data_IF_318927414860
#
_entry.id   IF_318927414860
#
_cell.length_a   1.000
_cell.length_b   1.000
_cell.length_c   1.000
_cell.angle_alpha   90.00
_cell.angle_beta   90.00
_cell.angle_gamma   90.00
#
_symmetry.space_group_name_H-M   'P 1'
#
loop_
_entity.id
_entity.type
_entity.pdbx_description
1 polymer ?
#
# COMPACT_ATOMS: atom_id res chain seq x y z
N UNK A 1 97.78 -3.83 -33.73
CA UNK A 1 96.93 -2.56 -34.32
C UNK A 1 95.35 -3.29 -34.03
N UNK A 2 94.88 -3.03 -33.88
CA UNK A 2 92.88 -2.87 -34.50
C UNK A 2 92.54 -3.94 -32.74
N UNK A 3 91.86 -2.77 -32.15
CA UNK A 3 90.30 -3.36 -31.08
C UNK A 3 89.16 -3.68 -32.41
N UNK A 4 88.74 -4.36 -31.90
CA UNK A 4 87.60 -4.83 -33.14
C UNK A 4 86.31 -4.90 -31.88
N UNK A 5 85.66 -3.69 -31.35
CA UNK A 5 84.38 -3.10 -30.89
C UNK A 5 83.14 -3.94 -31.52
N UNK A 6 82.59 -5.01 -30.82
CA UNK A 6 81.47 -5.60 -31.72
C UNK A 6 80.14 -5.79 -30.23
N UNK A 7 79.59 -5.18 -29.64
CA UNK A 7 79.24 -5.44 -28.55
C UNK A 7 78.33 -4.05 -28.34
N UNK A 8 77.00 -3.76 -29.30
CA UNK A 8 76.22 -2.72 -28.75
C UNK A 8 74.82 -2.94 -29.61
N UNK A 9 74.84 -3.70 -31.01
CA UNK A 9 73.76 -3.61 -31.79
C UNK A 9 72.71 -4.47 -31.38
N UNK A 10 72.74 -5.47 -30.99
CA UNK A 10 71.69 -6.32 -30.33
C UNK A 10 70.75 -5.83 -29.10
N UNK A 11 71.67 -5.01 -28.26
CA UNK A 11 70.87 -4.17 -27.05
C UNK A 11 70.01 -3.35 -27.44
N UNK A 12 70.07 -2.84 -28.78
CA UNK A 12 69.54 -1.58 -28.93
C UNK A 12 68.26 -1.95 -29.82
N UNK A 13 68.17 -3.02 -30.68
CA UNK A 13 67.27 -3.34 -30.84
C UNK A 13 66.19 -4.20 -30.54
N UNK A 14 66.20 -4.89 -29.48
CA UNK A 14 65.75 -5.05 -28.12
C UNK A 14 64.67 -4.24 -27.73
N UNK A 15 65.75 -2.98 -26.90
CA UNK A 15 65.26 -2.12 -26.38
C UNK A 15 64.08 -1.50 -27.27
N UNK A 16 64.20 -1.44 -28.66
CA UNK A 16 63.23 -0.74 -29.72
C UNK A 16 62.13 -1.59 -29.93
N UNK A 17 62.03 -2.79 -29.76
CA UNK A 17 60.89 -3.35 -29.78
C UNK A 17 59.91 -3.31 -28.82
N UNK A 18 60.77 -3.63 -27.05
CA UNK A 18 59.96 -3.75 -25.97
C UNK A 18 59.42 -1.84 -25.93
N UNK A 19 59.76 -0.65 -26.64
CA UNK A 19 59.37 0.30 -26.56
C UNK A 19 57.73 0.19 -27.40
N UNK A 20 57.89 -0.30 -28.65
CA UNK A 20 57.06 -0.51 -29.67
C UNK A 20 55.87 -1.51 -29.25
N UNK A 21 56.02 -2.54 -28.54
CA UNK A 21 55.23 -3.65 -28.04
C UNK A 21 54.34 -2.76 -26.43
N UNK A 22 55.23 -1.42 -25.89
CA UNK A 22 54.73 -0.98 -24.83
C UNK A 22 53.66 0.30 -25.37
N UNK A 23 54.38 0.96 -26.83
CA UNK A 23 53.92 1.79 -27.06
C UNK A 23 52.16 1.40 -27.37
N UNK A 24 52.28 0.31 -28.29
CA UNK A 24 51.14 -0.38 -28.96
C UNK A 24 50.29 -0.71 -27.92
N UNK A 25 50.71 -1.16 -26.36
CA UNK A 25 49.88 -1.42 -25.11
C UNK A 25 49.14 -0.05 -24.92
N UNK A 26 49.69 1.06 -24.55
CA UNK A 26 49.32 2.05 -24.63
C UNK A 26 48.50 2.63 -25.41
N UNK A 27 48.34 2.60 -26.57
CA UNK A 27 47.33 2.40 -27.57
C UNK A 27 46.12 1.88 -27.78
N UNK A 28 46.37 0.72 -27.57
CA UNK A 28 45.07 -0.44 -26.86
C UNK A 28 44.43 -0.21 -25.47
N UNK A 29 45.48 0.36 -24.25
CA UNK A 29 44.49 1.04 -23.64
C UNK A 29 43.69 2.52 -23.83
N UNK A 30 44.35 3.05 -24.36
CA UNK A 30 43.61 4.46 -24.64
C UNK A 30 42.40 3.80 -25.71
N UNK A 31 42.20 3.29 -26.91
CA UNK A 31 41.13 2.75 -27.02
C UNK A 31 40.30 1.93 -26.70
N UNK A 32 40.61 1.37 -25.48
CA UNK A 32 39.61 0.45 -24.57
C UNK A 32 38.67 1.82 -23.59
N UNK A 33 39.69 2.70 -23.05
CA UNK A 33 39.23 3.75 -22.22
C UNK A 33 38.33 4.82 -22.98
N UNK A 34 38.55 4.60 -24.67
CA UNK A 34 37.40 5.24 -25.09
C UNK A 34 36.22 4.70 -25.65
N UNK A 35 36.34 3.56 -25.96
CA UNK A 35 35.12 2.33 -26.33
C UNK A 35 34.45 2.56 -24.78
N UNK A 36 34.87 2.10 -23.72
CA UNK A 36 34.40 2.36 -22.43
C UNK A 36 33.52 4.02 -22.19
N UNK A 37 34.56 4.65 -22.49
CA UNK A 37 34.08 6.36 -22.73
C UNK A 37 32.29 6.56 -23.29
N UNK A 38 32.91 6.19 -25.32
CA UNK A 38 31.63 6.04 -25.62
C UNK A 38 30.54 5.29 -25.48
N UNK A 39 30.37 4.39 -24.59
CA UNK A 39 29.80 3.46 -24.63
C UNK A 39 28.89 3.88 -22.69
N UNK A 40 29.93 3.98 -22.12
CA UNK A 40 29.20 5.33 -20.95
C UNK A 40 28.82 6.55 -21.47
N UNK A 41 28.87 7.47 -22.53
CA UNK A 41 28.20 8.40 -23.31
C UNK A 41 27.10 7.90 -24.27
N UNK A 42 26.84 7.19 -24.88
CA UNK A 42 26.07 6.61 -25.59
C UNK A 42 25.16 6.14 -24.59
N UNK A 43 25.51 4.91 -23.82
CA UNK A 43 24.33 4.80 -22.31
C UNK A 43 23.79 5.79 -21.52
N UNK A 44 24.49 6.48 -21.21
CA UNK A 44 23.96 7.70 -20.61
C UNK A 44 22.98 8.74 -21.99
N UNK A 45 23.45 8.67 -23.21
CA UNK A 45 22.34 9.31 -23.94
C UNK A 45 21.15 8.66 -24.36
N UNK A 46 21.30 7.02 -24.27
CA UNK A 46 19.94 6.12 -24.61
C UNK A 46 18.90 6.49 -22.65
N UNK A 47 20.07 6.55 -21.87
CA UNK A 47 19.39 6.72 -20.59
C UNK A 47 18.39 8.03 -20.54
N UNK A 48 18.85 9.17 -21.31
CA UNK A 48 18.21 10.12 -21.54
C UNK A 48 16.83 10.26 -21.99
N UNK A 49 17.21 9.37 -23.29
CA UNK A 49 15.70 8.86 -24.15
C UNK A 49 15.00 7.85 -23.61
N UNK A 50 15.41 7.14 -22.63
CA UNK A 50 14.39 6.04 -21.71
C UNK A 50 14.01 6.63 -20.87
N UNK A 51 14.88 7.57 -20.04
CA UNK A 51 14.08 8.44 -19.17
C UNK A 51 13.02 9.60 -19.58
N UNK A 52 12.62 9.79 -20.52
CA UNK A 52 11.77 10.38 -21.54
C UNK A 52 10.23 9.27 -21.73
N UNK A 53 10.46 7.90 -21.54
CA UNK A 53 9.29 7.33 -21.46
C UNK A 53 8.47 6.94 -19.85
N UNK A 54 9.02 7.34 -19.13
CA UNK A 54 8.46 6.85 -18.17
C UNK A 54 7.48 8.02 -17.69
N UNK A 55 6.02 7.81 -18.19
CA UNK A 55 5.07 8.58 -17.53
C UNK A 55 4.92 7.91 -16.11
N UNK A 56 5.91 8.25 -14.95
CA UNK A 56 5.39 8.75 -14.03
C UNK A 56 4.40 9.41 -13.99
N UNK A 57 3.11 9.36 -13.71
CA UNK A 57 1.69 9.91 -13.59
C UNK A 57 2.40 12.25 -13.18
N UNK A 58 2.79 12.48 -14.40
CA UNK A 58 3.11 13.44 -14.55
C UNK A 58 1.68 14.05 -14.36
N UNK A 59 1.20 14.36 -13.20
CA UNK A 59 0.32 15.41 -12.21
C UNK A 59 1.41 16.78 -12.44
N UNK A 60 2.07 17.19 -13.31
CA UNK A 60 1.92 18.68 -13.10
C UNK A 60 0.62 18.63 -13.63
N UNK A 61 -0.27 19.41 -12.80
CA UNK A 61 -1.17 20.37 -13.34
C UNK A 61 -0.65 21.28 -14.54
N UNK A 62 -1.17 21.05 -15.78
CA UNK A 62 -0.98 22.26 -16.86
C UNK A 62 -1.30 23.01 -16.50
N UNK A 63 -0.94 24.07 -15.16
CA UNK A 63 -1.22 25.73 -14.81
C UNK A 63 0.02 25.74 -16.17
N UNK A 64 0.09 25.13 -17.07
CA UNK A 64 0.94 26.51 -18.10
C UNK A 64 0.32 27.84 -17.86
N UNK A 65 1.34 28.79 -17.67
CA UNK A 65 0.99 30.27 -17.32
C UNK A 65 0.30 31.08 -18.45
N UNK A 66 -0.91 30.03 -18.57
CA UNK A 66 -2.00 31.17 -19.21
C UNK A 66 -2.15 32.47 -18.48
N UNK A 67 -1.18 33.14 -19.27
CA UNK A 67 -1.54 34.71 -18.73
C UNK A 67 -3.07 34.59 -18.06
N UNK A 68 -3.20 35.35 -16.40
CA UNK A 68 -4.51 35.14 -16.29
C UNK A 68 -4.98 36.56 -16.56
N UNK A 69 -5.13 36.64 -17.72
CA UNK A 69 -6.51 37.50 -18.49
C UNK A 69 -7.57 36.59 -17.77
N UNK A 70 -8.31 37.23 -16.83
CA UNK A 70 -8.96 36.42 -16.05
C UNK A 70 -10.12 36.70 -17.13
N UNK A 71 -10.10 35.97 -18.19
CA UNK A 71 -11.61 35.50 -19.16
C UNK A 71 -12.61 35.12 -18.57
N UNK A 72 -13.39 36.55 -18.54
CA UNK A 72 -14.82 36.22 -17.36
C UNK A 72 -15.78 35.08 -17.83
N UNK A 73 -15.40 33.84 -18.43
CA UNK A 73 -15.87 32.93 -18.53
C UNK A 73 -16.87 32.19 -17.32
N UNK A 74 -18.09 32.22 -16.93
CA UNK A 74 -18.71 31.97 -15.76
C UNK A 74 -18.89 30.80 -15.19
N UNK A 75 -18.17 29.67 -15.71
CA UNK A 75 -18.14 28.41 -15.44
C UNK A 75 -16.75 28.37 -14.80
N UNK A 76 -15.71 29.21 -14.83
CA UNK A 76 -14.37 29.11 -14.00
C UNK A 76 -15.01 29.73 -12.59
N UNK A 77 -15.24 31.07 -13.07
CA UNK A 77 -16.51 31.72 -11.38
C UNK A 77 -16.90 30.90 -10.55
N UNK A 78 -18.00 29.95 -10.71
CA UNK A 78 -18.52 28.70 -10.36
C UNK A 78 -17.66 27.43 -9.65
N UNK A 79 -16.53 27.24 -10.32
CA UNK A 79 -15.79 25.80 -9.58
C UNK A 79 -15.00 26.54 -8.26
N UNK A 80 -14.47 28.07 -8.14
CA UNK A 80 -13.90 28.84 -7.69
C UNK A 80 -14.27 29.60 -6.62
N UNK A 81 -15.78 29.42 -6.51
CA UNK A 81 -16.74 30.55 -5.83
C UNK A 81 -16.59 29.73 -4.40
N UNK A 82 -16.59 30.90 -3.80
CA UNK A 82 -16.54 30.33 -1.93
C UNK A 82 -17.61 29.39 -1.84
N UNK A 83 -16.92 28.21 -1.57
CA UNK A 83 -18.00 26.43 -1.62
C UNK A 83 -18.67 26.78 -0.10
N UNK A 84 -20.24 26.79 -0.68
CA UNK A 84 -21.04 26.74 0.24
C UNK A 84 -21.26 25.70 1.64
N UNK A 85 -20.73 26.99 2.67
CA UNK A 85 -20.73 26.08 3.68
C UNK A 85 -21.35 24.87 3.88
N UNK A 86 -20.92 23.73 3.46
CA UNK A 86 -21.62 22.24 3.53
C UNK A 86 -21.85 21.95 5.36
N UNK A 87 -23.42 21.59 5.31
CA UNK A 87 -24.11 21.09 6.63
C UNK A 87 -23.28 19.82 6.49
N UNK A 88 -22.53 19.67 8.11
CA UNK A 88 -21.69 18.79 8.20
C UNK A 88 -22.64 17.30 8.00
N UNK A 89 -22.45 16.84 7.18
CA UNK A 89 -22.69 14.97 7.03
C UNK A 89 -22.29 14.08 8.05
N UNK A 90 -22.91 14.47 8.80
CA UNK A 90 -22.61 13.07 10.26
C UNK A 90 -22.70 11.54 9.53
N UNK A 91 -21.42 10.78 10.12
CA UNK A 91 -22.22 9.57 9.59
C UNK A 91 -22.96 9.31 10.65
N UNK A 92 -24.19 8.53 10.26
CA UNK A 92 -25.05 7.63 10.83
C UNK A 92 -24.25 6.37 12.08
N UNK A 93 -23.58 6.99 12.96
CA UNK A 93 -22.26 5.95 13.17
C UNK A 93 -22.87 5.40 15.01
N UNK A 94 -23.51 6.39 15.99
CA UNK A 94 -23.98 6.31 16.82
C UNK A 94 -24.61 5.14 17.07
N UNK A 95 -24.55 3.95 18.77
CA UNK A 95 -25.26 2.51 18.68
C UNK A 95 -26.80 3.46 19.09
N UNK A 96 -27.65 2.49 18.79
CA UNK A 96 -28.97 2.95 19.46
C UNK A 96 -29.36 2.30 20.81
N UNK A 97 -30.23 2.60 21.12
CA UNK A 97 -30.18 2.78 22.99
C UNK A 97 -29.96 1.36 23.19
N UNK A 98 -30.81 -0.24 22.62
CA UNK A 98 -30.66 -1.32 22.52
C UNK A 98 -29.47 -1.93 22.30
N UNK A 99 -28.68 -1.21 21.96
CA UNK A 99 -27.52 -1.99 21.10
C UNK A 99 -26.85 -2.63 22.65
N UNK A 100 -26.80 -4.22 22.50
CA UNK A 100 -26.32 -5.08 22.90
C UNK A 100 -24.16 -4.81 23.16
N UNK A 101 -23.89 -5.28 24.46
CA UNK A 101 -22.57 -5.49 24.18
C UNK A 101 -22.00 -6.70 23.63
N UNK A 102 -20.75 -6.95 23.23
CA UNK A 102 -20.15 -8.55 22.87
C UNK A 102 -20.18 -9.21 23.87
N UNK A 103 -20.65 -10.41 23.62
CA UNK A 103 -20.74 -11.93 24.91
C UNK A 103 -19.70 -11.96 24.97
N UNK A 104 -19.25 -12.71 26.35
CA UNK A 104 -18.22 -12.74 27.06
C UNK A 104 -17.56 -13.96 26.95
N UNK A 105 -18.37 -14.98 25.99
CA UNK A 105 -17.68 -15.76 25.38
C UNK A 105 -17.92 -15.73 23.42
N UNK A 106 -16.51 -16.10 22.99
CA UNK A 106 -16.63 -16.15 21.43
C UNK A 106 -16.45 -17.28 20.62
N UNK A 107 -17.84 -17.29 19.54
CA UNK A 107 -18.01 -18.82 18.78
C UNK A 107 -16.52 -19.23 18.28
N UNK A 108 -15.26 -18.11 17.92
CA UNK A 108 -14.00 -18.52 17.91
C UNK A 108 -13.08 -17.56 17.50
N UNK A 109 -12.13 -17.73 16.45
CA UNK A 109 -11.21 -16.69 15.81
C UNK A 109 -11.64 -16.32 14.24
N UNK A 110 -11.91 -15.45 14.12
CA UNK A 110 -12.22 -14.88 12.33
C UNK A 110 -10.40 -14.59 12.14
N UNK A 111 -9.87 -14.74 11.34
CA UNK A 111 -8.82 -14.32 10.49
C UNK A 111 -8.72 -14.13 9.19
N UNK A 112 -8.65 -12.53 8.83
CA UNK A 112 -8.65 -12.37 7.10
C UNK A 112 -7.77 -11.95 6.51
N UNK A 113 -7.47 -12.54 5.20
CA UNK A 113 -6.28 -11.86 4.50
C UNK A 113 -6.84 -10.92 3.46
N UNK A 114 -6.75 -9.79 3.23
CA UNK A 114 -7.44 -9.03 2.60
C UNK A 114 -6.55 -8.55 1.36
N UNK A 115 -6.77 -8.28 0.31
CA UNK A 115 -6.09 -7.68 -1.29
C UNK A 115 -6.81 -7.25 -1.42
N UNK A 116 -6.31 -6.18 -1.84
CA UNK A 116 -6.91 -4.69 -3.06
C UNK A 116 -6.23 -3.77 -2.54
N UNK A 117 -7.01 -2.64 -3.53
CA UNK A 117 -6.53 -1.40 -3.56
C UNK A 117 -6.77 -0.40 -2.27
N UNK A 118 -6.48 0.64 -1.61
CA UNK A 118 -6.43 1.19 -0.76
C UNK A 118 -8.11 1.20 0.05
N UNK A 119 -9.47 2.05 -1.28
CA UNK A 119 -10.42 2.03 -0.92
C UNK A 119 -11.01 0.62 -0.69
N UNK A 120 -10.87 -0.50 -1.62
CA UNK A 120 -11.08 -2.08 -1.20
C UNK A 120 -10.37 -2.47 0.31
N UNK A 121 -9.74 -2.23 1.19
CA UNK A 121 -8.87 -2.36 1.75
C UNK A 121 -9.89 -1.81 3.22
N UNK A 122 -9.84 -0.86 3.44
CA UNK A 122 -10.84 0.10 4.31
C UNK A 122 -12.37 -0.47 4.06
N UNK A 123 -13.14 -0.56 2.87
CA UNK A 123 -14.26 -1.37 2.83
C UNK A 123 -14.69 -2.64 3.46
N UNK A 124 -13.11 -3.20 3.09
CA UNK A 124 -13.32 -5.07 3.19
C UNK A 124 -13.28 -5.07 5.01
N UNK A 125 -11.95 -3.99 5.95
CA UNK A 125 -12.34 -4.18 7.22
C UNK A 125 -13.39 -3.13 7.32
N UNK A 126 -14.23 -2.95 7.20
CA UNK A 126 -15.74 -2.50 7.85
C UNK A 126 -16.32 -3.43 7.78
N UNK A 127 -16.01 -4.26 6.45
CA UNK A 127 -17.52 -5.43 6.46
C UNK A 127 -17.09 -6.83 7.45
N UNK A 128 -15.58 -6.78 7.24
CA UNK A 128 -14.90 -7.64 8.20
C UNK A 128 -15.44 -7.95 9.40
N UNK A 129 -15.49 -6.46 10.29
CA UNK A 129 -15.88 -6.38 11.65
C UNK A 129 -17.41 -6.83 11.63
N UNK A 130 -18.11 -6.45 10.83
CA UNK A 130 -19.59 -6.38 10.97
C UNK A 130 -19.84 -7.88 10.84
N UNK A 131 -18.98 -8.68 9.94
CA UNK A 131 -18.99 -10.27 9.61
C UNK A 131 -18.79 -10.40 11.25
N UNK A 132 -17.90 -10.65 11.77
CA UNK A 132 -17.55 -10.97 13.22
C UNK A 132 -18.52 -10.67 13.93
N UNK A 133 -18.86 -9.45 14.48
CA UNK A 133 -19.75 -9.19 14.99
C UNK A 133 -21.42 -10.31 14.99
N UNK A 134 -21.74 -10.46 13.40
CA UNK A 134 -22.69 -11.35 12.86
C UNK A 134 -22.76 -12.76 13.57
N UNK A 135 -21.49 -13.38 13.82
CA UNK A 135 -21.28 -14.11 13.95
C UNK A 135 -20.78 -14.49 15.63
N UNK A 136 -20.77 -13.51 16.14
CA UNK A 136 -19.80 -13.52 17.75
C UNK A 136 -19.08 -14.02 17.63
N UNK A 137 -17.96 -13.40 16.99
CA UNK A 137 -16.77 -13.94 16.82
C UNK A 137 -15.77 -13.33 17.88
N UNK A 138 -14.40 -13.16 17.93
CA UNK A 138 -13.20 -12.46 17.91
C UNK A 138 -12.26 -12.07 16.70
N UNK A 139 -12.35 -10.96 16.03
CA UNK A 139 -11.25 -10.74 14.99
C UNK A 139 -10.37 -10.84 15.57
N UNK A 140 -9.01 -10.83 14.33
CA UNK A 140 -7.72 -11.11 14.38
C UNK A 140 -7.65 -9.96 13.83
N UNK A 141 -6.39 -9.10 14.25
CA UNK A 141 -6.09 -7.69 12.85
C UNK A 141 -5.88 -8.28 11.77
N UNK A 142 -6.47 -7.56 10.68
CA UNK A 142 -6.70 -8.03 9.56
C UNK A 142 -5.17 -8.03 8.68
N UNK A 143 -4.41 -9.58 7.88
CA UNK A 143 -3.87 -9.17 7.33
C UNK A 143 -3.57 -8.66 5.83
N UNK A 144 -3.05 -7.11 5.26
CA UNK A 144 -3.12 -6.55 4.40
C UNK A 144 -2.42 -7.58 3.63
N UNK A 145 -2.81 -7.93 2.23
CA UNK A 145 -1.39 -8.70 1.08
C UNK A 145 -1.48 -7.21 -0.28
N UNK A 146 -0.35 -7.91 -0.29
CA UNK A 146 0.48 -6.79 -1.51
C UNK A 146 -0.49 -7.04 -2.85
N UNK A 147 -1.08 -5.80 -3.21
CA UNK A 147 -1.37 -5.72 -4.49
C UNK A 147 -0.45 -5.25 -5.38
N UNK A 148 0.28 -4.52 -5.02
CA UNK A 148 0.76 -3.62 -6.24
C UNK A 148 2.64 -3.43 -5.76
N UNK A 149 3.10 -4.79 -6.78
CA UNK A 149 4.43 -4.80 -7.14
C UNK A 149 5.12 -3.40 -7.78
N UNK A 150 4.69 -2.23 -7.74
CA UNK A 150 5.58 -0.98 -7.98
C UNK A 150 6.84 -0.84 -7.44
N UNK A 151 7.57 -0.60 -8.26
CA UNK A 151 8.83 -0.49 -8.13
C UNK A 151 9.41 0.86 -6.85
N UNK A 152 10.36 0.29 -6.19
CA UNK A 152 10.20 1.50 -4.87
C UNK A 152 9.32 1.49 -3.68
N UNK A 153 7.96 0.78 -3.70
CA UNK A 153 7.13 0.94 -2.87
C UNK A 153 8.11 -0.16 -1.55
N UNK A 154 8.65 0.04 -0.44
CA UNK A 154 8.78 -0.88 0.70
C UNK A 154 7.97 -2.03 0.87
N UNK A 155 7.94 -3.09 1.09
CA UNK A 155 7.17 -4.43 1.34
C UNK A 155 6.52 -4.12 2.59
N UNK A 156 6.85 -3.41 3.80
CA UNK A 156 6.51 -2.74 4.74
C UNK A 156 4.91 -2.28 4.49
N UNK A 157 4.85 -1.64 3.15
CA UNK A 157 4.18 -0.57 3.50
C UNK A 157 2.45 -1.85 3.31
N UNK A 158 1.78 -2.80 3.82
CA UNK A 158 1.52 -4.05 3.14
C UNK A 158 0.79 -4.32 5.38
N UNK A 159 1.18 -3.85 6.07
CA UNK A 159 0.83 -4.82 7.29
C UNK A 159 -0.22 -3.27 7.89
N UNK A 160 -1.66 -4.09 8.82
CA UNK A 160 -2.38 -3.24 9.16
C UNK A 160 -1.71 -1.97 10.36
N UNK A 161 -0.90 -2.48 10.87
CA UNK A 161 0.12 -1.32 11.81
C UNK A 161 0.56 -0.34 11.02
N UNK A 162 1.45 -0.80 9.59
CA UNK A 162 1.78 0.71 9.16
C UNK A 162 0.85 1.71 8.71
N UNK A 163 -0.30 1.38 7.90
CA UNK A 163 -1.17 2.45 7.82
C UNK A 163 -2.10 2.74 9.48
N UNK A 164 -2.66 2.04 9.77
CA UNK A 164 -3.24 2.66 10.65
C UNK A 164 -2.89 1.99 12.40
N UNK A 165 -3.58 3.07 13.06
CA UNK A 165 -3.51 3.01 14.82
C UNK A 165 -4.19 1.85 15.23
N UNK A 166 -3.43 1.02 15.50
CA UNK A 166 -4.08 -0.67 15.87
C UNK A 166 -4.62 -0.96 17.42
N UNK A 167 -3.93 0.38 18.30
CA UNK A 167 -4.47 0.71 19.86
C UNK A 167 -5.78 1.07 19.74
N UNK A 168 -5.84 2.17 18.79
CA UNK A 168 -7.25 3.00 18.85
C UNK A 168 -8.07 1.98 17.68
N UNK A 169 -7.82 1.74 17.02
CA UNK A 169 -8.64 0.23 16.13
C UNK A 169 -9.74 -0.31 16.95
N UNK A 170 -8.57 -1.08 17.66
CA UNK A 170 -9.28 -1.93 19.39
C UNK A 170 -9.93 -1.52 20.32
N UNK A 171 -9.71 0.38 20.76
CA UNK A 171 -10.21 0.63 21.54
C UNK A 171 -11.47 0.86 21.45
N UNK A 172 -11.83 1.87 20.46
CA UNK A 172 -12.58 2.20 19.35
C UNK A 172 -13.71 1.13 19.01
N UNK A 173 -13.98 -0.46 19.38
CA UNK A 173 -14.69 -0.84 18.79
C UNK A 173 -15.01 -2.19 20.22
N UNK A 174 -13.92 -1.72 21.21
CA UNK A 174 -14.01 -2.87 22.29
C UNK A 174 -15.47 -3.21 22.37
N UNK A 175 -16.55 -1.80 22.44
CA UNK A 175 -17.84 -2.36 22.52
C UNK A 175 -18.80 -2.43 21.47
N UNK A 176 -18.47 -3.41 20.31
CA UNK A 176 -18.80 -3.79 19.50
C UNK A 176 -18.51 -5.06 18.87
N UNK A 177 -17.05 -5.43 19.04
CA UNK A 177 -16.71 -6.33 18.68
C UNK A 177 -14.86 -6.87 19.56
N UNK A 178 -14.86 -7.82 19.63
CA UNK A 178 -13.58 -7.89 20.24
C UNK A 178 -12.38 -8.48 19.56
N UNK A 179 -11.25 -7.15 19.59
CA UNK A 179 -10.19 -7.86 18.56
C UNK A 179 -8.86 -8.02 19.30
N UNK A 180 -7.95 -8.77 19.10
CA UNK A 180 -7.35 -9.56 18.91
C UNK A 180 -5.66 -8.82 17.96
N UNK A 181 -4.41 -8.70 18.38
CA UNK A 181 -3.54 -8.57 17.49
C UNK A 181 -2.97 -9.95 16.89
N UNK A 182 -3.09 -11.05 17.65
CA UNK A 182 -2.49 -12.45 17.08
C UNK A 182 -3.51 -13.14 17.34
N UNK A 183 -3.58 -14.82 16.62
CA UNK A 183 -3.96 -15.41 17.51
C UNK A 183 -3.80 -16.40 18.12
N UNK A 184 -4.35 -16.70 19.54
CA UNK A 184 -3.74 -17.73 20.52
C UNK A 184 -2.76 -18.37 19.98
N UNK A 185 -1.85 -18.96 20.90
CA UNK A 185 -1.10 -19.93 20.52
C UNK A 185 -0.56 -21.52 20.51
N UNK A 186 -1.92 -21.55 20.48
CA UNK A 186 -2.45 -23.10 19.95
C UNK A 186 -3.19 -23.03 18.94
N UNK A 187 -3.50 -21.73 18.44
CA UNK A 187 -4.29 -21.59 16.86
C UNK A 187 -3.06 -21.64 16.04
N UNK A 188 -2.08 -21.04 16.31
CA UNK A 188 -0.76 -20.74 15.56
C UNK A 188 -0.15 -22.10 14.99
N UNK A 189 -0.12 -23.57 16.10
CA UNK A 189 -0.24 -24.60 15.19
C UNK A 189 -1.01 -25.03 14.25
N UNK A 190 -2.00 -24.97 14.03
CA UNK A 190 -2.88 -25.00 12.81
C UNK A 190 -2.90 -24.34 11.51
N UNK A 191 -2.57 -22.89 12.05
CA UNK A 191 -2.32 -22.14 10.86
C UNK A 191 -1.19 -22.33 9.98
N UNK A 192 0.21 -22.74 10.75
CA UNK A 192 1.45 -23.40 9.97
C UNK A 192 1.43 -24.60 8.84
N UNK A 193 0.60 -25.31 9.71
CA UNK A 193 0.10 -27.02 8.83
C UNK A 193 -1.19 -26.52 7.84
N UNK A 194 -1.48 -25.21 7.78
CA UNK A 194 -2.65 -24.99 6.87
C UNK A 194 -3.67 -25.94 6.79
N UNK A 195 -3.89 -26.47 8.64
CA UNK A 195 -5.54 -26.71 9.07
C UNK A 195 -6.53 -25.96 8.66
N UNK A 196 -5.94 -24.90 8.61
CA UNK A 196 -7.53 -23.63 9.13
C UNK A 196 -8.38 -23.89 8.18
N UNK A 197 -9.42 -24.07 8.25
CA UNK A 197 -10.70 -23.92 6.70
C UNK A 197 -10.54 -22.37 6.54
N UNK A 198 -10.08 -22.33 4.80
CA UNK A 198 -10.25 -20.76 4.48
C UNK A 198 -11.30 -20.55 3.23
N UNK A 199 -12.11 -19.42 3.62
CA UNK A 199 -13.20 -19.20 2.36
C UNK A 199 -12.53 -17.98 1.45
N UNK A 200 -12.70 -18.31 0.11
CA UNK A 200 -12.54 -17.45 -0.84
C UNK A 200 -13.96 -16.70 -0.42
N UNK A 201 -13.96 -15.28 -0.06
CA UNK A 201 -15.07 -14.77 -0.01
C UNK A 201 -16.10 -13.38 -1.36
N UNK A 202 -17.24 -13.95 -1.70
CA UNK A 202 -17.52 -13.59 -2.96
C UNK A 202 -17.71 -11.79 -2.77
N UNK A 203 -17.37 -11.18 -3.68
CA UNK A 203 -17.74 -9.29 -3.34
C UNK A 203 -19.39 -9.44 -3.16
N UNK A 204 -20.19 -8.55 -2.15
CA UNK A 204 -20.85 -8.57 -1.42
C UNK A 204 -21.80 -9.85 -1.02
N UNK A 205 -21.00 -10.54 -0.55
CA UNK A 205 -21.53 -11.97 -0.02
C UNK A 205 -22.88 -11.65 0.56
N UNK A 206 -23.99 -12.33 0.85
CA UNK A 206 -24.78 -12.15 2.10
C UNK A 206 -24.79 -12.49 3.59
N UNK A 207 -25.56 -11.99 4.34
CA UNK A 207 -25.12 -12.53 5.97
C UNK A 207 -25.80 -14.20 5.80
N UNK A 208 -26.90 -14.34 4.94
CA UNK A 208 -26.82 -16.06 4.75
C UNK A 208 -25.82 -16.62 4.40
N UNK A 209 -24.80 -16.45 3.66
CA UNK A 209 -23.70 -17.15 3.41
C UNK A 209 -22.88 -17.14 4.73
N UNK A 210 -22.92 -16.49 5.48
CA UNK A 210 -21.83 -16.35 6.76
C UNK A 210 -22.84 -17.47 8.07
N UNK A 211 -23.73 -17.27 8.07
CA UNK A 211 -24.61 -17.82 8.58
C UNK A 211 -24.00 -19.53 8.46
N UNK A 212 -24.51 -19.57 7.33
CA UNK A 212 -25.02 -21.09 7.17
C UNK A 212 -23.29 -21.88 6.37
N UNK A 213 -21.99 -20.99 5.79
CA UNK A 213 -21.17 -22.05 5.45
C UNK A 213 -20.03 -21.45 6.54
N UNK A 214 -20.10 -20.41 6.61
CA UNK A 214 -18.84 -19.62 7.85
C UNK A 214 -18.98 -20.16 8.97
N UNK A 215 -20.18 -19.92 9.71
CA UNK A 215 -20.64 -20.25 11.20
C UNK A 215 -20.22 -22.08 11.36
N UNK A 216 -20.88 -22.80 10.63
CA UNK A 216 -20.57 -24.18 11.01
C UNK A 216 -19.21 -24.26 10.96
N UNK A 217 -18.02 -23.95 9.77
CA UNK A 217 -16.78 -24.38 10.09
C UNK A 217 -16.18 -23.39 11.51
N UNK A 218 -16.68 -22.66 11.61
CA UNK A 218 -15.95 -21.46 12.22
C UNK A 218 -16.14 -22.37 14.35
N UNK A 219 -17.52 -23.03 14.41
CA UNK A 219 -17.80 -23.69 15.32
C UNK A 219 -17.36 -25.07 15.50
N UNK A 220 -16.97 -25.90 14.23
CA UNK A 220 -16.17 -27.35 14.01
C UNK A 220 -14.68 -27.08 14.44
N UNK A 221 -14.39 -26.00 13.79
CA UNK A 221 -12.62 -25.54 14.33
C UNK A 221 -11.97 -24.58 15.12
N UNK A 222 -13.17 -23.58 15.47
CA UNK A 222 -12.62 -22.95 16.80
C UNK A 222 -11.98 -21.62 15.88
N UNK A 223 -11.30 -21.64 14.52
CA UNK A 223 -10.85 -20.96 13.73
C UNK A 223 -11.32 -20.92 12.09
N UNK A 224 -11.01 -19.55 11.56
CA UNK A 224 -11.78 -19.60 9.94
C UNK A 224 -10.77 -18.49 9.55
N UNK A 225 -10.65 -18.85 8.07
CA UNK A 225 -9.57 -17.64 7.84
C UNK A 225 -10.44 -17.36 6.32
N UNK A 226 -11.05 -15.94 6.02
CA UNK A 226 -11.28 -15.10 5.28
C UNK A 226 -10.32 -14.69 4.23
N UNK A 227 -10.70 -14.98 3.28
CA UNK A 227 -9.54 -14.75 1.87
C UNK A 227 -10.43 -13.44 1.28
N UNK A 228 -10.37 -12.25 1.28
CA UNK A 228 -11.33 -10.88 0.55
C UNK A 228 -10.33 -10.28 -0.42
N UNK A 229 -10.97 -10.59 -1.94
CA UNK A 229 -10.40 -10.26 -2.99
C UNK A 229 -11.15 -9.08 -3.43
N UNK A 230 -10.59 -8.00 -3.57
CA UNK A 230 -11.13 -6.90 -4.48
C UNK A 230 -12.03 -5.97 -3.73
N UNK A 231 -12.15 -5.69 -2.11
CA UNK A 231 -12.64 -5.22 -1.09
C UNK A 231 -14.24 -6.02 -1.30
N UNK A 232 -15.31 -5.42 -0.42
CA UNK A 232 -16.52 -4.83 -0.21
C UNK A 232 -17.34 -6.70 -0.21
N UNK A 233 -16.73 -7.24 1.32
CA UNK A 233 -17.05 -8.89 1.47
C UNK A 233 -18.55 -8.75 1.99
N UNK A 234 -18.99 -8.17 2.13
CA UNK A 234 -21.04 -7.97 2.68
C UNK A 234 -21.57 -7.08 1.81
N UNK A 235 -22.65 -7.47 1.75
CA UNK A 235 -23.49 -6.67 0.78
C UNK A 235 -23.52 -5.15 1.26
N UNK A 236 -23.95 -4.51 0.41
CA UNK A 236 -23.86 -2.97 0.43
C UNK A 236 -24.80 -2.64 1.54
N UNK A 237 -26.08 -2.80 0.94
CA UNK A 237 -27.51 -2.73 1.89
C UNK A 237 -27.57 -3.78 2.67
N UNK A 238 -27.85 -4.10 3.87
CA UNK A 238 -28.02 -4.83 4.70
C UNK A 238 -29.65 -4.33 5.26
N UNK A 239 -30.75 -5.75 5.02
CA UNK A 239 -32.18 -5.84 5.38
C UNK A 239 -32.15 -5.16 6.70
N UNK A 240 -33.67 -4.34 7.12
CA UNK A 240 -33.85 -3.49 8.35
C UNK A 240 -33.11 -4.06 9.59
N UNK A 241 -33.16 -5.28 10.02
CA UNK A 241 -33.14 -5.47 11.16
C UNK A 241 -31.83 -5.39 11.28
N UNK A 242 -30.69 -5.60 10.76
CA UNK A 242 -29.05 -5.32 10.73
C UNK A 242 -29.10 -3.66 10.36
N UNK A 243 -29.74 -2.95 10.87
CA UNK A 243 -29.81 -1.39 10.83
C UNK A 243 -28.24 -1.19 11.62
N UNK A 244 -28.12 -1.98 12.85
CA UNK A 244 -27.39 -1.46 13.45
C UNK A 244 -25.73 -2.24 13.17
N UNK A 245 -25.58 -3.37 12.13
CA UNK A 245 -24.70 -3.52 11.61
C UNK A 245 -24.31 -1.97 10.35
N UNK A 246 -25.04 -1.47 9.50
CA UNK A 246 -25.03 -0.30 9.14
C UNK A 246 -24.52 0.49 9.89
N UNK A 247 -24.90 0.94 11.05
CA UNK A 247 -24.23 2.09 11.97
C UNK A 247 -22.88 1.24 12.15
N UNK A 248 -22.48 0.18 12.58
CA UNK A 248 -21.33 -0.69 12.90
C UNK A 248 -20.25 -0.22 12.03
N UNK A 249 -20.32 -0.26 9.94
CA UNK A 249 -19.61 -0.37 8.95
C UNK A 249 -19.24 1.73 9.14
N UNK A 250 -20.23 2.27 9.58
CA UNK A 250 -20.10 3.92 9.63
C UNK A 250 -18.88 4.28 10.86
N UNK A 251 -19.28 3.20 12.12
CA UNK A 251 -18.42 3.66 13.29
C UNK A 251 -17.07 3.27 13.00
N UNK A 252 -16.80 2.28 12.34
CA UNK A 252 -15.53 1.56 11.99
C UNK A 252 -14.68 2.51 10.77
N UNK A 253 -15.59 2.45 9.83
CA UNK A 253 -15.23 3.77 8.89
C UNK A 253 -14.57 5.28 8.80
N UNK A 254 -15.65 5.16 9.93
CA UNK A 254 -15.15 7.20 10.27
C UNK A 254 -14.51 7.27 11.80
N UNK A 255 -14.44 6.32 12.61
CA UNK A 255 -13.76 6.48 13.99
C UNK A 255 -12.75 5.54 14.35
N UNK A 256 -12.79 4.07 14.07
CA UNK A 256 -11.89 3.24 14.74
C UNK A 256 -11.19 2.95 13.20
N UNK A 257 -11.18 3.39 12.03
CA UNK A 257 -9.68 3.57 11.43
C UNK A 257 -9.36 4.39 11.03
N UNK A 258 -8.47 4.94 11.98
CA UNK A 258 -7.46 5.97 11.81
C UNK A 258 -6.12 5.70 11.33
N UNK A 259 -5.71 6.82 10.72
CA UNK A 259 -4.29 6.49 10.47
C UNK A 259 -3.13 6.69 11.19
N UNK A 260 -1.95 6.02 11.16
CA UNK A 260 -0.97 6.89 11.97
C UNK A 260 -0.84 7.88 12.26
N UNK A 261 -0.01 8.53 13.63
CA UNK A 261 -0.01 9.58 13.67
C UNK A 261 0.88 10.47 12.45
N UNK A 262 2.21 9.70 12.15
CA UNK A 262 2.61 10.34 10.93
C UNK A 262 2.34 10.99 9.48
N UNK A 263 1.06 10.09 9.43
CA UNK A 263 -0.07 10.76 8.07
C UNK A 263 -0.62 11.39 8.55
N UNK A 264 -1.19 11.57 10.12
CA UNK A 264 -2.15 12.44 10.26
C UNK A 264 -1.26 14.02 10.28
N UNK A 265 -0.60 13.77 10.86
CA UNK A 265 0.49 15.00 11.24
C UNK A 265 0.77 15.58 9.48
N UNK A 266 1.49 14.29 8.63
CA UNK A 266 1.41 15.12 7.26
C UNK A 266 0.67 15.95 6.86
N UNK A 267 -0.43 14.79 6.61
CA UNK A 267 -2.17 16.13 6.46
C UNK A 267 -2.45 17.20 6.52
N UNK A 268 -2.24 16.92 7.93
CA UNK A 268 -2.71 18.76 9.03
C UNK A 268 -1.48 19.60 8.24
N UNK A 269 -0.44 19.22 8.32
CA UNK A 269 1.17 19.97 7.57
C UNK A 269 0.93 20.53 6.53
N UNK A 270 -0.01 19.79 5.31
CA UNK A 270 -0.12 20.32 3.99
C UNK A 270 -1.26 21.17 3.73
N UNK A 271 -2.32 20.29 4.53
CA UNK A 271 -3.91 21.55 4.94
C UNK A 271 -3.08 23.04 5.06
N UNK A 272 -2.68 22.98 5.80
CA UNK A 272 -1.77 24.23 6.82
C UNK A 272 -1.03 25.26 5.61
N UNK A 273 -0.18 24.54 4.86
CA UNK A 273 0.19 25.25 4.00
C UNK A 273 -0.90 25.60 2.70
N UNK A 274 -2.12 24.77 2.36
CA UNK A 274 -2.65 24.98 1.25
C UNK A 274 -3.91 25.93 1.78
N UNK A 275 -3.87 26.42 3.29
CA UNK A 275 -5.05 27.11 3.24
C UNK A 275 -4.45 28.65 3.70
N UNK A 276 -2.96 28.72 3.67
CA UNK A 276 -2.36 30.23 4.07
C UNK A 276 -2.21 30.69 2.72
N UNK A 277 -2.60 30.06 1.66
CA UNK A 277 -2.28 31.02 -0.08
C UNK A 277 -3.75 31.10 -0.38
N UNK A 278 -4.79 30.94 -0.29
CA UNK A 278 -5.93 31.39 0.14
C UNK A 278 -6.96 32.53 0.77
N UNK A 279 -5.95 32.72 1.80
CA UNK A 279 -6.40 34.32 2.48
C UNK A 279 -5.76 35.69 1.50
#
# INVERSE_FOLDING_TARGET
MKWVSVKNEGKMLFKSKLKLVALAGLVLSVLSLLTHFLLAKHTYGIVYEYHSSVTIMSWMPKFKKSDLSISNHPSYRRLWAPVRHFESLHPLANRSGDYAAPEMQSTGFIFVKIRGGFHEIRNAISDVVVVTRLLNATLVIPEIQSTTSSKGISTQFKSFPYLYNEDQFIAALAKDVKIVKTLPKDLKGARRKKEIPSFKVPHGASPYFYLHHVLPMLTKHSVVELLVHSGGCLQSILPPPLVEYQKLRCRVAFHALRFREEVQNLAIKILNRTTIYCL
#
